data_IF_949151709682
#
_entry.id   IF_949151709682
#
_cell.length_a   1.000
_cell.length_b   1.000
_cell.length_c   1.000
_cell.angle_alpha   90.00
_cell.angle_beta   90.00
_cell.angle_gamma   90.00
#
_symmetry.space_group_name_H-M   'P 1'
#
loop_
_entity.id
_entity.type
_entity.pdbx_description
1 polymer ?
#
# COMPACT_ATOMS: atom_id res chain seq x y z
N UNK A 1 14.76 3.39 -9.08
CA UNK A 1 15.93 4.38 -9.00
C UNK A 1 14.21 5.54 -9.49
N UNK A 2 14.76 6.46 -9.05
CA UNK A 2 12.98 7.86 -9.40
C UNK A 2 14.23 8.92 -9.98
N UNK A 3 14.08 9.67 -10.98
CA UNK A 3 15.23 10.42 -11.25
C UNK A 3 16.29 10.59 -11.40
N UNK A 4 17.14 9.65 -11.82
CA UNK A 4 18.14 8.76 -11.60
C UNK A 4 18.81 8.44 -10.42
N UNK A 5 17.67 8.94 -9.27
CA UNK A 5 18.39 8.35 -7.79
C UNK A 5 18.32 6.94 -7.52
N UNK A 6 19.32 5.83 -6.94
CA UNK A 6 18.61 5.01 -5.95
C UNK A 6 17.89 5.31 -4.81
N UNK A 7 16.46 5.58 -4.65
CA UNK A 7 16.18 5.53 -3.30
C UNK A 7 16.03 4.78 -2.10
N UNK A 8 16.92 3.65 -2.40
CA UNK A 8 17.07 2.46 -1.54
C UNK A 8 19.04 2.32 -1.31
N UNK A 9 19.52 3.34 -1.50
CA UNK A 9 21.06 3.03 -1.58
C UNK A 9 21.60 3.41 0.06
N UNK A 10 20.93 4.16 0.63
CA UNK A 10 20.92 5.02 1.77
C UNK A 10 20.71 4.35 3.01
N UNK A 11 20.08 3.47 2.30
CA UNK A 11 18.90 2.14 3.34
C UNK A 11 20.20 0.93 3.26
N UNK A 12 20.67 0.27 2.11
CA UNK A 12 21.45 -0.69 1.93
C UNK A 12 22.77 -0.43 2.40
N UNK A 13 23.21 1.07 2.10
CA UNK A 13 24.69 1.43 2.89
C UNK A 13 24.63 1.43 4.32
N UNK A 14 23.32 1.49 5.43
CA UNK A 14 23.02 1.40 6.24
C UNK A 14 23.67 -0.14 7.15
N UNK A 15 22.94 -1.09 5.94
CA UNK A 15 23.80 -2.38 6.74
C UNK A 15 24.97 -2.59 6.96
N UNK A 16 25.77 -1.89 5.71
CA UNK A 16 27.46 -2.21 5.75
C UNK A 16 27.75 -1.55 6.94
N UNK A 17 27.65 -0.05 7.28
CA UNK A 17 27.64 0.89 8.62
C UNK A 17 27.28 -0.17 9.78
N UNK A 18 26.22 -0.60 10.21
CA UNK A 18 25.74 -0.68 11.16
C UNK A 18 26.18 -2.39 11.57
N UNK A 19 26.35 -3.43 9.98
CA UNK A 19 26.72 -4.73 10.61
C UNK A 19 28.06 -4.93 10.29
N UNK A 20 28.70 -4.00 9.41
CA UNK A 20 30.19 -4.63 8.79
C UNK A 20 30.17 -6.04 8.42
N UNK A 21 30.92 -6.50 8.73
CA UNK A 21 30.89 -8.29 8.28
C UNK A 21 29.76 -9.31 8.23
N UNK A 22 28.84 -9.01 9.26
CA UNK A 22 27.24 -9.31 9.26
C UNK A 22 26.15 -9.25 8.08
N UNK A 23 26.62 -7.06 7.12
CA UNK A 23 25.64 -6.81 6.64
C UNK A 23 25.33 -7.45 5.81
N UNK A 24 25.41 -8.72 4.73
CA UNK A 24 24.55 -9.53 3.75
C UNK A 24 23.85 -10.86 4.58
N UNK A 25 23.68 -11.21 5.77
CA UNK A 25 23.42 -12.13 6.68
C UNK A 25 22.33 -11.25 6.50
N UNK A 26 22.45 -10.17 7.56
CA UNK A 26 21.23 -9.50 8.15
C UNK A 26 20.31 -8.42 7.23
N UNK A 27 20.74 -8.32 5.80
CA UNK A 27 20.29 -7.84 4.68
C UNK A 27 19.28 -9.07 4.12
N UNK A 28 19.97 -10.38 4.05
CA UNK A 28 19.14 -11.50 3.39
C UNK A 28 17.76 -11.72 4.64
N UNK A 29 17.90 -11.52 6.02
CA UNK A 29 17.13 -11.80 6.74
C UNK A 29 16.02 -10.95 6.82
N UNK A 30 16.45 -9.70 6.58
CA UNK A 30 15.53 -8.69 6.57
C UNK A 30 14.39 -8.85 5.03
N UNK A 31 15.41 -9.05 3.71
CA UNK A 31 14.65 -9.75 2.86
C UNK A 31 13.28 -10.18 3.03
N UNK A 32 13.93 -11.58 3.33
CA UNK A 32 13.02 -12.69 4.26
C UNK A 32 11.48 -12.05 4.39
N UNK A 33 11.64 -11.32 5.88
CA UNK A 33 10.95 -10.90 6.35
C UNK A 33 10.02 -9.80 5.67
N UNK A 34 10.45 -8.90 5.11
CA UNK A 34 9.33 -8.13 3.83
C UNK A 34 8.99 -9.17 3.03
N UNK A 35 9.47 -10.31 2.48
CA UNK A 35 8.44 -10.88 1.62
C UNK A 35 7.57 -12.10 1.96
N UNK A 36 7.78 -11.76 3.79
CA UNK A 36 6.53 -12.93 4.48
C UNK A 36 5.39 -12.01 4.67
N UNK A 37 5.49 -10.47 4.62
CA UNK A 37 4.30 -9.59 4.68
C UNK A 37 3.32 -10.02 3.90
N UNK A 38 1.72 -10.12 4.09
CA UNK A 38 1.18 -10.17 3.28
C UNK A 38 0.82 -8.79 2.15
N UNK A 39 0.85 -8.59 1.02
CA UNK A 39 0.99 -7.79 -0.10
C UNK A 39 -0.48 -6.50 -0.11
N UNK A 40 -1.64 -7.93 0.37
CA UNK A 40 -3.22 -6.88 0.78
C UNK A 40 -3.95 -8.01 1.77
N UNK A 41 -4.55 -7.28 2.80
CA UNK A 41 -5.80 -7.52 3.42
C UNK A 41 -6.99 -7.16 3.03
N UNK A 42 -8.22 -8.21 3.12
CA UNK A 42 -9.48 -7.81 3.01
C UNK A 42 -10.38 -8.17 4.26
N UNK A 43 -11.07 -7.38 4.81
CA UNK A 43 -12.34 -7.64 5.83
C UNK A 43 -13.47 -8.56 5.44
N UNK A 44 -13.80 -8.91 6.36
CA UNK A 44 -14.99 -9.62 6.12
C UNK A 44 -16.28 -8.75 5.55
N UNK A 45 -15.99 -7.25 6.27
CA UNK A 45 -16.77 -6.19 5.77
C UNK A 45 -16.17 -5.90 4.14
N UNK A 46 -15.56 -6.33 3.21
CA UNK A 46 -15.62 -5.66 2.14
C UNK A 46 -14.21 -4.60 2.33
N UNK A 47 -13.73 -4.40 2.83
CA UNK A 47 -12.56 -3.79 3.19
C UNK A 47 -11.37 -4.11 2.44
N UNK A 48 -10.77 -3.45 1.55
CA UNK A 48 -9.57 -3.82 0.92
C UNK A 48 -8.35 -3.12 1.92
N UNK A 49 -7.22 -3.58 2.05
CA UNK A 49 -5.78 -3.03 2.75
C UNK A 49 -4.79 -2.93 2.02
N UNK A 50 -4.15 -2.29 1.23
CA UNK A 50 -2.97 -2.20 0.79
C UNK A 50 -1.78 -0.78 0.61
N UNK A 51 -1.09 -1.30 0.64
CA UNK A 51 -0.06 0.11 0.42
C UNK A 51 -0.40 0.98 -0.59
N UNK A 52 -0.73 0.53 -2.01
CA UNK A 52 -1.40 1.14 -3.10
C UNK A 52 -2.13 0.27 -3.70
N UNK A 53 -2.51 0.85 -4.94
CA UNK A 53 -3.13 0.24 -6.38
C UNK A 53 -2.35 -0.02 -7.30
N UNK A 54 -2.84 -0.55 -8.60
CA UNK A 54 -2.49 -0.56 -9.77
C UNK A 54 -3.03 0.77 -10.28
N UNK A 55 -2.31 1.56 -10.81
CA UNK A 55 -2.99 3.02 -11.99
C UNK A 55 -3.28 2.23 -13.28
N UNK A 56 -4.20 3.51 -13.65
CA UNK A 56 -5.05 3.05 -15.10
C UNK A 56 -4.09 2.01 -16.17
N UNK A 57 -2.65 2.67 -16.44
CA UNK A 57 -2.09 2.36 -17.12
C UNK A 57 -1.34 1.13 -17.23
N UNK A 58 -1.61 0.43 -15.24
CA UNK A 58 -1.18 -0.68 -14.92
C UNK A 58 -2.07 -1.62 -15.30
N UNK A 59 -3.13 -1.83 -15.35
CA UNK A 59 -4.48 -2.40 -15.17
C UNK A 59 -4.60 -3.63 -16.39
N UNK A 60 -3.95 -3.06 -17.54
CA UNK A 60 -4.24 -4.24 -18.67
C UNK A 60 -3.15 -5.22 -18.48
N UNK A 61 -1.72 -4.89 -17.48
CA UNK A 61 -1.18 -6.19 -18.00
C UNK A 61 -0.45 -6.31 -16.13
N UNK A 62 -2.21 -6.10 -15.06
CA UNK A 62 -1.45 -6.53 -13.98
C UNK A 62 -2.78 -7.73 -13.27
N UNK A 63 -1.94 -8.58 -12.33
CA UNK A 63 -2.32 -10.04 -12.47
C UNK A 63 -3.29 -9.51 -11.09
N UNK A 64 -4.86 -9.54 -11.56
CA UNK A 64 -5.43 -9.58 -10.12
C UNK A 64 -5.64 -10.85 -8.91
N UNK A 65 -5.02 -12.08 -9.77
CA UNK A 65 -4.96 -13.38 -8.55
C UNK A 65 -3.46 -12.84 -7.75
N UNK A 66 -2.59 -12.09 -7.95
CA UNK A 66 -1.49 -12.17 -6.86
C UNK A 66 -2.09 -11.84 -5.84
N UNK A 67 -3.12 -11.58 -5.25
CA UNK A 67 -3.36 -11.47 -3.55
C UNK A 67 -3.71 -13.21 -3.29
N UNK A 68 -3.49 -13.88 -3.77
CA UNK A 68 -4.29 -15.24 -3.53
C UNK A 68 -3.68 -16.41 -4.07
N UNK A 69 -2.15 -15.92 -4.87
CA UNK A 69 -1.32 -17.11 -4.88
C UNK A 69 -0.06 -16.89 -4.54
N UNK A 70 0.78 -17.77 -4.51
CA UNK A 70 2.19 -17.93 -4.10
C UNK A 70 2.81 -16.90 -5.17
N UNK A 71 3.96 -15.72 -4.49
CA UNK A 71 4.59 -14.66 -5.33
C UNK A 71 5.55 -15.41 -5.86
N UNK A 72 6.27 -15.11 -7.09
CA UNK A 72 7.20 -15.37 -7.67
C UNK A 72 8.40 -14.15 -7.56
N UNK A 73 9.80 -14.28 -8.09
CA UNK A 73 10.84 -13.33 -8.54
C UNK A 73 10.12 -12.18 -9.46
N UNK A 74 9.99 -12.75 -10.34
CA UNK A 74 9.32 -11.92 -11.75
C UNK A 74 7.85 -11.14 -11.25
N UNK A 75 7.23 -10.88 -9.91
CA UNK A 75 5.89 -10.22 -9.31
C UNK A 75 6.65 -9.02 -8.42
N UNK A 76 7.87 -9.41 -7.88
CA UNK A 76 8.74 -7.59 -7.93
C UNK A 76 9.36 -7.42 -8.52
N UNK A 77 9.59 -7.70 -10.08
CA UNK A 77 10.75 -7.22 -10.92
C UNK A 77 9.74 -5.69 -11.12
N UNK A 78 10.58 -4.56 -11.77
CA UNK A 78 9.64 -4.03 -12.39
C UNK A 78 8.51 -4.00 -13.66
N UNK A 79 7.67 -3.27 -13.35
CA UNK A 79 6.41 -3.63 -14.16
C UNK A 79 5.51 -5.08 -13.82
N UNK A 80 6.00 -6.00 -12.69
CA UNK A 80 5.01 -7.14 -12.30
C UNK A 80 4.39 -6.35 -11.23
N UNK A 81 3.03 -7.79 -10.62
CA UNK A 81 2.38 -7.10 -9.99
C UNK A 81 2.47 -6.58 -8.64
N UNK A 82 3.20 -6.85 -8.20
CA UNK A 82 3.68 -6.30 -6.37
C UNK A 82 4.35 -5.07 -7.00
N UNK A 83 4.90 -5.03 -8.11
CA UNK A 83 5.26 -3.56 -8.26
C UNK A 83 4.54 -2.26 -8.12
N UNK A 84 3.31 -2.57 -9.26
CA UNK A 84 2.44 -2.08 -9.30
C UNK A 84 1.37 -1.83 -8.16
N UNK A 85 1.41 -2.62 -7.03
CA UNK A 85 0.83 -2.79 -5.93
C UNK A 85 1.55 -2.11 -5.12
N UNK A 86 2.56 -1.38 -5.31
CA UNK A 86 3.75 -0.86 -4.44
C UNK A 86 3.53 0.63 -4.89
N UNK A 87 3.78 0.91 -5.78
CA UNK A 87 4.16 1.97 -6.96
C UNK A 87 3.01 2.56 -7.53
N UNK A 88 1.97 1.87 -8.01
CA UNK A 88 0.73 2.37 -8.69
C UNK A 88 0.15 4.07 -7.87
N UNK A 89 -0.53 4.71 -8.94
CA UNK A 89 -0.81 6.15 -8.95
C UNK A 89 -2.04 6.00 -9.98
N UNK A 90 -2.66 7.18 -9.93
CA UNK A 90 -3.58 7.47 -10.85
C UNK A 90 -4.39 6.53 -11.17
N UNK A 91 -5.21 6.05 -10.00
CA UNK A 91 -6.47 5.36 -10.37
C UNK A 91 -7.93 6.20 -10.40
N UNK A 92 -8.52 5.87 -11.58
CA UNK A 92 -9.43 6.01 -12.26
C UNK A 92 -10.65 5.73 -11.84
N UNK A 93 -12.00 5.78 -11.56
CA UNK A 93 -13.12 5.29 -11.17
C UNK A 93 -13.36 4.02 -11.63
N UNK A 94 -13.12 3.96 -13.01
CA UNK A 94 -13.11 2.98 -13.80
C UNK A 94 -12.12 1.68 -12.89
N UNK A 95 -10.96 2.07 -13.10
CA UNK A 95 -9.62 1.20 -12.56
C UNK A 95 -10.75 0.49 -11.08
N UNK A 96 -11.03 1.73 -9.96
CA UNK A 96 -11.21 0.86 -8.80
C UNK A 96 -12.89 0.26 -8.94
N UNK A 97 -13.67 0.42 -9.89
CA UNK A 97 -14.92 -0.36 -10.15
C UNK A 97 -14.40 -1.74 -10.76
N UNK A 98 -13.30 -1.80 -11.57
CA UNK A 98 -12.70 -3.01 -12.15
C UNK A 98 -11.56 -3.85 -10.47
N UNK A 99 -11.40 -3.55 -10.03
CA UNK A 99 -10.26 -3.79 -8.67
C UNK A 99 -11.71 -4.37 -8.03
N UNK A 100 -12.54 -3.49 -7.54
CA UNK A 100 -13.84 -4.33 -6.70
C UNK A 100 -14.26 -5.38 -7.00
N UNK A 101 -14.89 -5.29 -8.68
CA UNK A 101 -15.55 -6.97 -9.13
C UNK A 101 -14.30 -7.83 -8.92
N UNK A 102 -12.86 -7.56 -9.10
CA UNK A 102 -11.87 -8.75 -8.65
C UNK A 102 -11.41 -9.05 -7.18
N UNK A 103 -11.62 -8.68 -6.39
CA UNK A 103 -11.17 -8.52 -5.14
C UNK A 103 -12.45 -8.76 -4.40
N UNK A 104 -14.08 -8.58 -4.81
CA UNK A 104 -15.28 -8.43 -4.26
C UNK A 104 -14.85 -7.17 -2.58
N UNK A 105 -14.33 -6.28 -3.48
CA UNK A 105 -14.02 -5.17 -2.23
C UNK A 105 -14.74 -3.79 -2.49
N UNK A 106 -15.58 -3.80 -1.27
CA UNK A 106 -16.61 -2.28 -1.71
C UNK A 106 -15.59 -1.18 -1.07
N UNK A 107 -14.51 -1.20 -0.79
CA UNK A 107 -13.93 0.05 -0.43
C UNK A 107 -12.65 -0.17 -0.31
N UNK A 108 -11.32 0.44 -0.93
CA UNK A 108 -10.21 0.63 -0.09
C UNK A 108 -9.56 1.58 0.09
N UNK A 109 -8.62 1.14 1.02
CA UNK A 109 -8.01 2.17 2.20
C UNK A 109 -6.34 1.59 1.79
N UNK A 110 -5.74 2.70 1.08
CA UNK A 110 -4.25 2.66 0.75
C UNK A 110 -3.28 4.21 1.10
N UNK A 111 -1.99 4.28 1.22
CA UNK A 111 -1.29 4.55 1.61
C UNK A 111 -0.63 5.45 0.55
N UNK A 112 1.15 5.70 0.45
CA UNK A 112 1.64 5.86 -0.83
C UNK A 112 1.70 7.07 -1.39
N UNK A 113 0.34 7.79 -1.58
CA UNK A 113 -0.25 9.42 -2.06
C UNK A 113 0.08 10.29 -0.96
N UNK A 114 1.09 11.62 -1.37
CA UNK A 114 1.02 12.65 0.11
C UNK A 114 -0.32 13.31 -0.47
N UNK A 115 -0.80 13.69 0.95
CA UNK A 115 -2.05 13.93 1.08
C UNK A 115 -2.57 15.26 2.07
N UNK A 116 -2.01 16.43 1.86
CA UNK A 116 -1.64 17.70 2.76
C UNK A 116 -2.73 17.55 3.89
N UNK A 117 -3.67 17.06 3.95
CA UNK A 117 -4.49 16.84 4.88
C UNK A 117 -4.76 15.54 6.15
N UNK A 118 -3.38 14.82 5.07
CA UNK A 118 -3.50 13.47 6.15
C UNK A 118 -4.38 12.32 5.83
N UNK A 119 -5.30 12.83 4.89
CA UNK A 119 -6.15 11.98 3.85
C UNK A 119 -6.86 12.23 2.61
N UNK A 120 -7.39 11.73 1.86
CA UNK A 120 -8.13 12.35 0.48
C UNK A 120 -8.80 11.10 0.06
N UNK A 121 -9.92 11.35 -0.85
CA UNK A 121 -10.95 10.51 -0.94
C UNK A 121 -10.56 10.31 -2.41
N UNK A 122 -10.67 9.13 -3.45
CA UNK A 122 -10.37 9.55 -4.81
C UNK A 122 -11.69 8.36 -5.36
N UNK A 123 -12.43 8.74 -6.22
CA UNK A 123 -13.29 8.59 -6.78
C UNK A 123 -14.86 8.05 -5.42
N UNK A 124 -15.40 7.30 -5.50
CA UNK A 124 -16.36 6.95 -4.51
C UNK A 124 -15.84 5.94 -3.32
N UNK A 125 -15.10 4.94 -3.79
CA UNK A 125 -14.99 3.71 -2.47
C UNK A 125 -13.03 3.78 -2.69
N UNK A 126 -12.50 4.56 -2.11
CA UNK A 126 -10.96 4.87 -2.30
C UNK A 126 -10.79 5.95 -1.15
N UNK A 127 -10.02 5.52 0.04
CA UNK A 127 -9.39 6.28 0.91
C UNK A 127 -8.12 6.51 1.05
N UNK A 128 -7.64 7.59 0.91
CA UNK A 128 -5.88 7.47 0.83
C UNK A 128 -5.80 8.03 2.29
N UNK A 129 -4.69 7.24 2.87
CA UNK A 129 -4.14 7.98 4.39
C UNK A 129 -2.77 7.98 3.97
N UNK A 130 -2.19 9.08 4.81
CA UNK A 130 -1.16 9.82 4.87
C UNK A 130 -0.68 10.41 5.95
N UNK A 131 0.01 9.96 7.04
CA UNK A 131 0.44 10.05 8.24
C UNK A 131 1.91 10.47 8.14
N UNK A 132 2.66 11.21 6.88
CA UNK A 132 4.15 11.20 7.33
C UNK A 132 4.73 12.43 7.56
N UNK A 133 3.60 13.88 7.79
CA UNK A 133 3.74 14.40 8.51
C UNK A 133 2.48 15.25 9.45
N UNK A 134 2.48 16.43 10.12
CA UNK A 134 1.84 16.80 11.28
C UNK A 134 0.40 16.95 11.12
N UNK A 135 -0.33 16.28 9.65
CA UNK A 135 -1.54 16.63 9.29
C UNK A 135 -1.95 15.09 9.36
N UNK A 136 -0.88 14.10 9.36
CA UNK A 136 -0.68 12.35 9.95
C UNK A 136 -2.16 11.95 10.62
N UNK A 137 -2.54 11.17 9.90
CA UNK A 137 -4.34 10.38 10.29
C UNK A 137 -3.79 9.07 10.47
N UNK A 138 -4.71 8.41 11.84
CA UNK A 138 -4.98 7.39 11.71
C UNK A 138 -5.88 6.92 11.72
N UNK A 139 -6.50 5.34 11.12
CA UNK A 139 -7.86 5.09 10.99
C UNK A 139 -8.27 4.12 11.98
N UNK A 140 -9.04 3.67 13.05
CA UNK A 140 -9.30 2.83 13.65
C UNK A 140 -10.43 2.23 12.81
N UNK A 141 -10.18 0.73 12.85
CA UNK A 141 -11.77 -0.23 12.12
C UNK A 141 -11.83 -1.57 13.06
N UNK A 142 -13.14 -1.77 12.99
CA UNK A 142 -13.86 -2.77 13.66
C UNK A 142 -14.22 -3.54 12.27
N UNK A 143 -13.43 -4.61 12.36
CA UNK A 143 -13.22 -5.24 10.94
C UNK A 143 -14.31 -5.86 10.78
N UNK A 144 -15.04 -6.83 11.47
CA UNK A 144 -16.32 -6.93 11.24
C UNK A 144 -17.78 -5.53 10.83
N UNK A 145 -17.57 -4.78 11.13
CA UNK A 145 -18.26 -3.09 11.02
C UNK A 145 -18.32 -3.21 9.64
N UNK A 146 -19.51 -2.72 8.82
CA UNK A 146 -19.92 -1.88 7.10
C UNK A 146 -19.09 -0.23 7.81
N UNK A 147 -19.06 -0.05 6.89
CA UNK A 147 -18.67 1.53 6.78
C UNK A 147 -18.72 1.85 5.33
N UNK A 148 -19.64 3.66 5.48
CA UNK A 148 -19.58 4.02 4.24
C UNK A 148 -17.90 4.89 4.52
N UNK A 149 -18.05 5.17 3.09
CA UNK A 149 -16.81 6.48 3.01
C UNK A 149 -17.41 7.63 3.80
N UNK A 150 -18.07 8.22 4.44
CA UNK A 150 -17.99 9.06 5.20
C UNK A 150 -17.72 8.45 6.69
N UNK A 151 -18.80 7.40 6.98
CA UNK A 151 -18.04 6.80 8.37
C UNK A 151 -16.63 6.50 8.35
N UNK A 152 -15.97 5.87 7.30
CA UNK A 152 -14.08 6.22 7.71
C UNK A 152 -13.61 7.81 7.84
N UNK A 153 -14.38 8.43 7.25
CA UNK A 153 -13.86 9.70 7.27
C UNK A 153 -14.21 10.16 8.80
N UNK A 154 -15.34 10.32 9.28
CA UNK A 154 -15.45 10.40 10.15
C UNK A 154 -14.80 9.36 11.79
N UNK A 155 -14.57 8.34 11.39
CA UNK A 155 -13.38 7.96 12.16
C UNK A 155 -12.14 8.20 11.61
N UNK A 156 -11.42 9.17 11.12
CA UNK A 156 -10.17 9.25 11.57
C UNK A 156 -9.71 10.06 12.49
N UNK A 157 -8.54 9.32 13.45
CA UNK A 157 -8.07 10.41 14.08
C UNK A 157 -6.81 10.96 13.93
N UNK A 158 -6.31 12.69 14.39
CA UNK A 158 -5.24 13.09 14.28
C UNK A 158 -4.21 12.58 14.69
N UNK A 159 -2.84 12.06 14.11
CA UNK A 159 -2.05 11.79 14.83
C UNK A 159 -1.62 12.74 15.64
N UNK A 160 -1.25 14.27 15.77
CA UNK A 160 -1.14 15.55 16.56
C UNK A 160 -2.15 15.33 17.41
N UNK A 161 -2.71 15.13 18.56
CA UNK A 161 -3.16 15.41 19.56
C UNK A 161 -3.50 13.90 20.29
N UNK A 162 -2.62 12.78 19.46
CA UNK A 162 -3.51 11.62 20.79
C UNK A 162 -2.24 11.57 22.13
N UNK A 163 -2.73 11.82 22.85
CA UNK A 163 -2.13 11.95 24.49
C UNK A 163 -1.81 10.49 24.72
#
# INVERSE_FOLDING_TARGET
MKDGYDLTERFNRAFQVYYGGRAAEVAAAYREFVHSMPLAGITISGIFLSHSLPGDSDLPSFDAGIVRRTLTDADYQRNGSVYKMVWGRSQSEQTLATLSKFWWADVFICGHQAQESGYGRLGKNMLILDSSHNHGVLLPLVLEKQYTMDDLVQALVPLAGVE
#
